data_IF_064583623312
#
_entry.id   IF_064583623312
#
_cell.length_a   1.000
_cell.length_b   1.000
_cell.length_c   1.000
_cell.angle_alpha   90.00
_cell.angle_beta   90.00
_cell.angle_gamma   90.00
#
_symmetry.space_group_name_H-M   'P 1'
#
loop_
_entity.id
_entity.type
_entity.pdbx_description
1 polymer ?
#
# COMPACT_ATOMS: atom_id res chain seq x y z
N UNK A 1 20.20 5.62 13.18
CA UNK A 1 20.09 5.03 11.62
C UNK A 1 19.31 6.22 11.44
N UNK A 2 19.57 7.33 10.54
CA UNK A 2 18.48 8.35 9.65
C UNK A 2 17.53 7.29 9.53
N UNK A 3 16.23 8.07 9.57
CA UNK A 3 14.75 7.44 8.77
C UNK A 3 15.44 7.00 6.71
N UNK A 4 15.93 7.86 6.22
CA UNK A 4 16.39 7.31 4.99
C UNK A 4 17.37 6.27 4.86
N UNK A 5 18.35 5.86 6.09
CA UNK A 5 18.75 4.63 5.76
C UNK A 5 18.42 3.63 6.24
N UNK A 6 17.33 3.88 6.87
CA UNK A 6 16.40 2.89 7.69
C UNK A 6 15.44 2.42 6.26
N UNK A 7 14.92 3.18 5.46
CA UNK A 7 13.82 2.79 4.33
C UNK A 7 14.58 2.50 3.19
N UNK A 8 15.99 2.70 3.18
CA UNK A 8 17.21 1.91 1.67
C UNK A 8 16.99 1.02 2.23
N UNK A 9 17.60 0.69 3.60
CA UNK A 9 18.30 -0.51 4.03
C UNK A 9 16.56 -2.18 3.82
N UNK A 10 15.76 -1.70 4.24
CA UNK A 10 14.55 -2.22 4.14
C UNK A 10 13.82 -2.54 2.75
N UNK A 11 14.55 -1.40 1.71
CA UNK A 11 13.61 -1.42 0.10
C UNK A 11 14.85 -2.91 -0.07
N UNK A 12 16.15 -2.57 0.23
CA UNK A 12 17.22 -3.60 -0.22
C UNK A 12 16.83 -5.03 -0.10
N UNK A 13 16.73 -5.62 1.49
CA UNK A 13 16.27 -6.57 1.78
C UNK A 13 15.02 -7.04 1.75
N UNK A 14 14.10 -6.08 1.14
CA UNK A 14 12.95 -6.68 0.78
C UNK A 14 13.18 -7.40 -0.81
N UNK A 15 13.70 -6.55 -1.73
CA UNK A 15 14.34 -7.13 -2.74
C UNK A 15 15.26 -8.53 -2.89
N UNK A 16 16.32 -8.42 -2.21
CA UNK A 16 16.98 -9.74 -1.55
C UNK A 16 16.02 -10.67 -1.82
N UNK A 17 14.85 -10.53 -1.13
CA UNK A 17 14.16 -11.80 -0.39
C UNK A 17 13.14 -12.07 -1.68
N UNK A 18 12.70 -11.48 -2.85
CA UNK A 18 12.18 -11.86 -3.67
C UNK A 18 12.76 -12.00 -4.85
N UNK A 19 14.46 -11.68 -4.88
CA UNK A 19 14.85 -12.84 -5.65
C UNK A 19 15.21 -13.73 -5.16
N UNK A 20 15.30 -14.31 -4.32
CA UNK A 20 15.94 -15.32 -3.17
C UNK A 20 14.58 -16.57 -3.35
N UNK A 21 13.37 -15.96 -3.17
CA UNK A 21 12.11 -16.71 -3.49
C UNK A 21 12.08 -17.69 -4.93
N UNK A 22 12.55 -16.15 -5.94
CA UNK A 22 12.21 -16.85 -7.17
C UNK A 22 12.97 -17.67 -7.42
N UNK A 23 14.59 -17.52 -7.31
CA UNK A 23 15.58 -18.48 -7.58
C UNK A 23 14.96 -20.21 -7.13
N UNK A 24 14.63 -20.37 -5.92
CA UNK A 24 14.19 -20.98 -4.92
C UNK A 24 12.96 -21.86 -6.16
N UNK A 25 11.98 -20.87 -6.12
CA UNK A 25 11.02 -21.63 -6.96
C UNK A 25 11.59 -22.09 -7.75
N UNK A 26 12.33 -21.37 -9.32
CA UNK A 26 13.05 -21.79 -10.43
C UNK A 26 13.63 -23.18 -10.43
N UNK A 27 14.36 -23.29 -9.34
CA UNK A 27 15.53 -24.61 -9.07
C UNK A 27 14.57 -25.22 -9.04
N UNK A 28 13.37 -25.67 -7.74
CA UNK A 28 12.49 -26.84 -8.10
C UNK A 28 11.35 -27.01 -8.55
N UNK A 29 11.70 -26.02 -9.83
CA UNK A 29 9.75 -26.61 -10.75
C UNK A 29 10.62 -27.46 -11.76
N UNK A 30 10.04 -28.62 -11.91
CA UNK A 30 10.15 -29.49 -12.96
C UNK A 30 8.87 -29.99 -13.63
N UNK A 31 7.48 -29.70 -13.17
CA UNK A 31 6.53 -29.98 -13.85
C UNK A 31 5.64 -28.54 -13.45
N UNK A 32 4.47 -27.67 -13.35
CA UNK A 32 3.84 -26.88 -13.12
C UNK A 32 2.34 -26.87 -13.79
N UNK A 33 1.46 -27.13 -12.70
CA UNK A 33 0.08 -26.36 -13.19
C UNK A 33 -0.03 -24.85 -13.00
N UNK A 34 0.90 -23.80 -11.95
CA UNK A 34 0.84 -22.69 -11.56
C UNK A 34 1.28 -21.91 -12.31
N UNK A 35 2.68 -22.01 -13.49
CA UNK A 35 3.64 -21.56 -14.30
C UNK A 35 2.79 -21.45 -15.47
N UNK A 36 1.69 -21.31 -15.68
CA UNK A 36 0.70 -21.12 -17.13
C UNK A 36 0.18 -20.00 -17.29
N UNK A 37 -0.09 -19.49 -18.63
CA UNK A 37 -0.44 -18.39 -18.88
C UNK A 37 -2.24 -18.67 -19.72
N UNK A 38 -2.89 -17.63 -19.60
CA UNK A 38 -3.85 -17.56 -20.18
C UNK A 38 -5.07 -19.00 -19.95
N UNK A 39 -6.73 -18.85 -20.13
CA UNK A 39 -7.45 -19.97 -20.04
C UNK A 39 -6.89 -21.06 -20.17
N UNK A 40 -7.55 -22.28 -19.67
CA UNK A 40 -6.85 -24.10 -19.51
C UNK A 40 -8.21 -24.39 -18.81
N UNK A 41 -8.26 -25.96 -18.99
CA UNK A 41 -9.39 -26.67 -17.95
C UNK A 41 -8.79 -27.19 -16.65
N UNK A 42 -7.75 -26.66 -16.44
CA UNK A 42 -7.01 -27.17 -15.12
C UNK A 42 -7.20 -25.73 -14.24
N UNK A 43 -7.61 -24.62 -14.75
CA UNK A 43 -7.63 -23.73 -14.09
C UNK A 43 -8.99 -23.43 -13.58
N UNK A 44 -8.99 -23.64 -11.96
CA UNK A 44 -9.98 -23.50 -11.29
C UNK A 44 -10.52 -22.10 -10.49
N UNK A 45 -11.02 -21.34 -10.09
CA UNK A 45 -11.14 -20.59 -9.62
C UNK A 45 -12.43 -20.66 -8.84
N UNK A 46 -12.60 -21.21 -7.59
CA UNK A 46 -13.91 -20.86 -6.59
C UNK A 46 -14.79 -21.69 -7.51
N UNK A 47 -14.55 -23.07 -7.53
CA UNK A 47 -15.23 -23.96 -8.34
C UNK A 47 -15.76 -24.20 -9.88
N UNK A 48 -15.29 -22.88 -10.44
CA UNK A 48 -15.30 -22.45 -11.65
C UNK A 48 -13.91 -22.52 -12.77
N UNK A 49 -14.33 -23.34 -13.81
CA UNK A 49 -13.49 -23.83 -14.67
C UNK A 49 -13.28 -22.49 -15.51
N UNK A 50 -12.10 -21.71 -15.47
CA UNK A 50 -11.88 -20.89 -16.34
C UNK A 50 -11.01 -21.44 -17.66
N UNK A 51 -11.58 -22.11 -18.68
CA UNK A 51 -11.29 -22.52 -20.24
C UNK A 51 -11.71 -21.88 -21.07
N UNK A 52 -12.22 -20.87 -20.93
CA UNK A 52 -12.58 -20.02 -22.09
C UNK A 52 -12.36 -18.82 -21.93
N UNK A 53 -11.85 -17.75 -22.97
CA UNK A 53 -11.27 -16.65 -23.14
C UNK A 53 -12.33 -15.89 -22.61
N UNK A 54 -13.90 -15.45 -22.80
CA UNK A 54 -14.52 -14.85 -22.19
C UNK A 54 -14.90 -15.10 -20.83
N UNK A 55 -14.85 -16.25 -20.02
CA UNK A 55 -14.63 -16.32 -18.70
C UNK A 55 -12.98 -16.08 -18.29
N UNK A 56 -12.21 -15.90 -18.24
CA UNK A 56 -10.81 -15.06 -18.22
C UNK A 56 -11.18 -13.59 -18.27
N UNK A 57 -11.24 -13.14 -19.21
CA UNK A 57 -11.40 -11.80 -19.16
C UNK A 57 -12.32 -10.96 -18.37
N UNK A 58 -13.20 -12.01 -17.65
CA UNK A 58 -14.57 -11.37 -16.97
C UNK A 58 -13.75 -11.86 -15.59
N UNK A 59 -12.81 -12.70 -15.66
CA UNK A 59 -12.00 -13.25 -13.95
C UNK A 59 -10.65 -12.04 -14.15
N UNK A 60 -10.36 -11.40 -15.02
CA UNK A 60 -9.39 -10.42 -15.05
C UNK A 60 -10.12 -8.84 -14.65
N UNK A 61 -11.44 -8.55 -15.18
CA UNK A 61 -12.25 -7.42 -15.11
C UNK A 61 -12.17 -7.77 -13.74
N UNK A 62 -12.87 -8.86 -12.84
CA UNK A 62 -13.34 -9.08 -11.53
C UNK A 62 -11.88 -8.57 -10.16
N UNK A 63 -10.53 -8.93 -11.13
CA UNK A 63 -9.32 -8.67 -10.16
C UNK A 63 -8.92 -7.20 -10.51
N UNK A 64 -9.26 -6.71 -12.00
CA UNK A 64 -8.85 -5.33 -11.47
C UNK A 64 -9.66 -4.18 -10.70
N UNK A 65 -10.49 -4.45 -10.45
CA UNK A 65 -11.88 -3.71 -9.65
C UNK A 65 -11.61 -3.98 -8.26
N UNK A 66 -11.13 -4.98 -7.95
CA UNK A 66 -11.03 -5.73 -6.50
C UNK A 66 -9.69 -5.35 -6.38
N UNK A 67 -8.55 -4.72 -7.05
CA UNK A 67 -6.93 -4.27 -6.92
C UNK A 67 -7.61 -2.53 -6.82
N UNK A 68 -8.06 -2.14 -7.66
CA UNK A 68 -8.16 -0.60 -7.65
C UNK A 68 -8.55 -0.46 -6.31
N UNK A 69 -9.88 -0.76 -5.97
CA UNK A 69 -10.66 -0.80 -4.55
C UNK A 69 -9.67 -0.95 -3.59
N UNK A 70 -8.94 -1.96 -3.19
CA UNK A 70 -8.09 -2.54 -2.33
C UNK A 70 -7.03 -1.26 -2.41
N UNK A 71 -6.35 -1.00 -3.90
CA UNK A 71 -5.18 0.33 -3.28
C UNK A 71 -6.13 1.74 -2.58
N UNK A 72 -7.27 1.91 -2.98
CA UNK A 72 -7.53 3.22 -2.34
C UNK A 72 -8.06 2.94 -0.51
N UNK A 73 -8.56 2.20 -0.63
CA UNK A 73 -8.64 1.40 0.80
C UNK A 73 -7.55 1.49 1.39
N UNK A 74 -6.43 0.60 1.22
CA UNK A 74 -5.09 0.78 1.83
C UNK A 74 -4.10 2.21 1.69
N UNK A 75 -4.39 3.17 1.09
CA UNK A 75 -3.83 4.78 0.67
C UNK A 75 -4.54 5.43 0.87
N UNK A 76 -6.14 5.67 1.90
CA UNK A 76 -6.75 6.57 2.64
C UNK A 76 -7.52 6.13 3.45
N UNK A 77 -8.16 4.97 3.93
CA UNK A 77 -9.29 4.93 4.37
C UNK A 77 -8.32 3.48 5.84
N UNK A 78 -7.45 3.33 5.29
CA UNK A 78 -6.27 2.49 6.19
C UNK A 78 -5.56 3.29 7.42
N UNK A 79 -4.88 4.46 6.46
CA UNK A 79 -4.68 5.36 7.38
C UNK A 79 -4.81 6.07 8.27
N UNK A 80 -5.96 7.07 7.99
CA UNK A 80 -7.22 7.74 8.63
C UNK A 80 -7.51 6.62 9.94
N UNK A 81 -8.17 5.65 9.35
CA UNK A 81 -8.50 4.77 10.79
C UNK A 81 -7.73 4.50 11.82
N UNK A 82 -6.48 3.85 11.10
CA UNK A 82 -5.16 3.59 11.80
C UNK A 82 -4.67 4.74 13.28
N UNK A 83 -4.47 6.36 12.12
CA UNK A 83 -4.09 7.42 13.28
C UNK A 83 -5.22 8.09 13.93
N UNK A 84 -6.25 7.79 13.89
CA UNK A 84 -7.02 8.17 14.66
C UNK A 84 -7.59 7.20 15.69
N UNK A 85 -7.42 5.67 15.46
CA UNK A 85 -7.75 4.76 16.69
C UNK A 85 -6.35 3.94 17.21
N UNK A 86 -5.58 4.06 16.26
CA UNK A 86 -4.43 3.46 17.12
C UNK A 86 -2.77 4.74 18.19
N UNK A 87 -3.15 5.20 17.51
CA UNK A 87 -2.21 6.66 17.64
C UNK A 87 -1.98 6.51 19.20
N UNK A 88 -1.31 6.35 20.08
CA UNK A 88 -1.68 6.73 21.29
C UNK A 88 -1.46 8.38 21.64
N UNK A 89 -0.68 8.91 20.78
CA UNK A 89 -0.32 10.18 21.09
C UNK A 89 -1.71 11.27 20.51
N UNK A 90 -2.60 11.00 20.01
CA UNK A 90 -4.13 11.30 19.63
C UNK A 90 -4.93 11.01 20.48
N UNK A 91 -4.94 12.04 21.89
CA UNK A 91 -5.91 12.13 22.73
C UNK A 91 -7.36 12.40 22.47
N UNK A 92 -7.47 13.75 21.43
CA UNK A 92 -8.69 14.46 20.87
C UNK A 92 -8.79 14.06 19.46
N UNK A 93 -10.03 13.85 19.17
CA UNK A 93 -10.00 13.74 17.78
C UNK A 93 -11.54 14.10 17.73
N UNK A 94 -11.80 15.53 16.78
CA UNK A 94 -12.79 16.13 16.14
C UNK A 94 -13.80 15.43 15.26
N UNK A 95 -13.18 14.93 13.94
CA UNK A 95 -14.03 14.20 13.02
C UNK A 95 -14.87 13.64 13.02
N UNK A 96 -14.74 12.65 13.91
CA UNK A 96 -15.72 11.45 14.52
C UNK A 96 -15.99 11.21 15.56
N UNK A 97 -17.50 11.10 15.91
CA UNK A 97 -17.71 10.34 16.97
C UNK A 97 -17.30 9.29 17.38
N UNK A 98 -17.24 8.73 18.88
CA UNK A 98 -16.46 7.64 19.52
C UNK A 98 -17.34 6.24 18.67
N UNK A 99 -18.59 6.42 18.40
CA UNK A 99 -19.80 5.42 17.44
C UNK A 99 -18.77 4.96 16.51
N UNK A 100 -18.61 6.33 15.52
CA UNK A 100 -18.96 5.91 14.51
C UNK A 100 -17.28 5.55 14.15
N UNK A 101 -16.37 5.47 14.49
CA UNK A 101 -14.91 5.60 14.67
C UNK A 101 -15.03 4.05 14.87
N UNK A 102 -15.67 3.66 15.89
CA UNK A 102 -15.86 2.18 16.76
C UNK A 102 -16.01 1.29 15.41
N UNK A 103 -17.42 2.01 15.08
CA UNK A 103 -18.21 0.71 14.07
C UNK A 103 -17.41 0.81 12.45
N UNK A 104 -17.14 2.19 12.09
CA UNK A 104 -16.26 1.83 10.86
C UNK A 104 -14.45 1.37 10.80
N UNK A 105 -13.99 1.30 12.00
CA UNK A 105 -13.11 0.73 12.53
C UNK A 105 -13.27 -1.07 12.19
N UNK A 106 -14.27 -1.41 12.81
CA UNK A 106 -14.02 -2.65 12.97
C UNK A 106 -15.06 -3.16 11.22
N UNK A 107 -15.75 -2.55 10.96
CA UNK A 107 -16.84 -2.95 9.69
C UNK A 107 -15.47 -3.12 8.64
N UNK A 108 -14.49 -2.13 8.45
CA UNK A 108 -13.44 -1.83 7.42
C UNK A 108 -12.27 -3.05 7.97
N UNK A 109 -12.08 -3.82 8.92
CA UNK A 109 -11.15 -4.94 9.76
C UNK A 109 -11.83 -5.78 8.97
N UNK A 110 -12.98 -6.53 9.05
CA UNK A 110 -13.72 -7.70 8.72
C UNK A 110 -13.62 -7.39 7.53
N UNK A 111 -14.22 -6.75 6.32
CA UNK A 111 -14.37 -6.36 5.60
C UNK A 111 -13.02 -6.83 4.18
N UNK A 112 -12.13 -5.89 5.01
CA UNK A 112 -10.90 -6.18 4.32
C UNK A 112 -10.03 -7.95 5.14
N UNK A 113 -10.41 -8.12 5.93
CA UNK A 113 -10.27 -9.65 5.75
C UNK A 113 -11.01 -10.95 5.26
N UNK A 114 -12.36 -10.71 5.01
CA UNK A 114 -13.16 -11.37 4.21
C UNK A 114 -12.61 -11.26 2.49
N UNK A 115 -12.41 -9.83 2.03
CA UNK A 115 -11.83 -9.47 1.20
C UNK A 115 -10.02 -9.94 0.41
N UNK A 116 -9.51 -10.22 1.67
CA UNK A 116 -8.05 -10.82 1.19
C UNK A 116 -8.21 -12.44 1.30
N UNK A 117 -9.09 -13.12 1.62
CA UNK A 117 -9.15 -14.76 1.62
C UNK A 117 -9.26 -14.84 0.00
N UNK A 118 -10.78 -14.44 -0.98
CA UNK A 118 -10.32 -14.08 -2.23
C UNK A 118 -9.30 -13.33 -2.92
N UNK A 119 -8.87 -12.61 -2.54
CA UNK A 119 -7.26 -12.66 -3.36
C UNK A 119 -6.35 -13.41 -3.15
N UNK A 120 -6.33 -14.00 -1.86
CA UNK A 120 -5.20 -15.12 -2.13
C UNK A 120 -5.72 -16.19 -2.50
N UNK A 121 -6.71 -16.29 -2.98
CA UNK A 121 -7.72 -17.40 -3.76
C UNK A 121 -6.76 -17.60 -5.45
N UNK A 122 -7.12 -15.57 -5.17
CA UNK A 122 -6.86 -15.66 -6.83
C UNK A 122 -5.19 -15.88 -7.07
N UNK A 123 -4.47 -15.46 -5.99
CA UNK A 123 -2.70 -15.26 -6.26
C UNK A 123 -2.58 -16.78 -6.45
N UNK A 124 -3.24 -17.33 -5.66
CA UNK A 124 -2.16 -18.93 -5.69
C UNK A 124 -2.87 -19.96 -7.02
N UNK A 125 -3.87 -19.59 -7.71
CA UNK A 125 -4.33 -20.17 -8.71
C UNK A 125 -3.72 -20.14 -9.84
N UNK A 126 -2.63 -19.27 -10.29
CA UNK A 126 -1.97 -19.16 -11.44
C UNK A 126 -0.98 -17.74 -11.52
N UNK A 127 0.10 -17.68 -12.32
CA UNK A 127 1.45 -16.89 -11.76
C UNK A 127 0.79 -15.96 -12.30
N UNK A 128 -0.21 -16.01 -13.86
CA UNK A 128 -0.37 -14.99 -15.16
C UNK A 128 -1.18 -14.05 -13.96
N UNK A 129 -2.30 -14.48 -13.66
CA UNK A 129 -3.40 -13.97 -13.03
C UNK A 129 -2.47 -12.93 -11.90
N UNK A 130 -1.55 -13.57 -10.94
CA UNK A 130 -0.89 -12.92 -9.77
C UNK A 130 -0.31 -12.11 -10.60
N UNK A 131 0.17 -12.18 -11.56
CA UNK A 131 1.13 -11.11 -11.97
C UNK A 131 0.24 -9.92 -12.47
N UNK A 132 -0.83 -10.37 -13.18
CA UNK A 132 -2.06 -9.49 -13.89
C UNK A 132 -2.01 -8.54 -12.53
N UNK A 133 -2.62 -8.76 -11.50
CA UNK A 133 -2.79 -8.78 -10.51
C UNK A 133 -1.77 -7.60 -9.41
N UNK A 134 -0.76 -7.60 -9.60
CA UNK A 134 0.76 -7.19 -9.16
C UNK A 134 0.52 -5.77 -10.32
N UNK A 135 0.91 -6.21 -11.51
CA UNK A 135 0.78 -4.91 -12.29
C UNK A 135 -0.56 -3.73 -12.10
N UNK A 136 -1.35 -4.17 -11.88
CA UNK A 136 -2.61 -3.43 -11.79
C UNK A 136 -2.64 -2.45 -10.22
N UNK A 137 -2.08 -3.10 -9.27
CA UNK A 137 -1.99 -2.47 -8.12
C UNK A 137 -0.82 -1.60 -8.27
N UNK A 138 0.72 -1.90 -8.46
CA UNK A 138 1.46 -0.63 -8.75
C UNK A 138 0.94 0.65 -9.87
N UNK A 139 0.62 0.17 -10.64
CA UNK A 139 -0.05 1.21 -11.28
C UNK A 139 -0.88 2.48 -10.44
N UNK A 140 -1.91 1.93 -10.22
CA UNK A 140 -2.67 2.45 -9.07
C UNK A 140 -2.06 3.01 -7.84
N UNK A 141 -1.29 2.55 -6.80
CA UNK A 141 0.09 2.77 -5.94
C UNK A 141 0.88 3.92 -6.48
N UNK A 142 1.14 4.03 -7.88
CA UNK A 142 1.71 5.37 -8.60
C UNK A 142 1.04 6.40 -8.99
N UNK A 143 0.10 6.37 -9.16
CA UNK A 143 -0.89 7.42 -9.36
C UNK A 143 -1.38 7.44 -7.54
N UNK A 144 -1.95 7.31 -6.63
CA UNK A 144 -2.58 7.34 -5.24
C UNK A 144 -0.95 7.82 -4.79
N UNK A 145 0.19 7.70 -4.84
CA UNK A 145 1.69 8.05 -4.04
C UNK A 145 1.81 9.17 -4.82
N UNK A 146 1.77 9.75 -5.70
CA UNK A 146 1.94 10.76 -6.67
C UNK A 146 0.98 11.98 -6.34
N UNK A 147 -0.46 11.45 -6.59
CA UNK A 147 -1.15 12.70 -5.65
C UNK A 147 -1.16 12.92 -4.21
N UNK A 148 -0.81 11.72 -3.22
CA UNK A 148 -0.75 12.19 -1.84
C UNK A 148 0.66 13.12 -1.83
N UNK A 149 1.58 13.16 -2.61
CA UNK A 149 2.59 13.68 -2.42
C UNK A 149 2.71 15.02 -3.02
N UNK A 150 1.73 15.17 -4.31
CA UNK A 150 1.65 16.70 -4.89
C UNK A 150 0.96 17.59 -3.84
N UNK A 151 0.24 16.93 -2.68
CA UNK A 151 -0.27 17.67 -1.65
C UNK A 151 0.62 18.31 -0.53
N UNK A 152 1.75 17.52 -0.32
CA UNK A 152 2.85 17.95 0.63
C UNK A 152 3.72 19.19 0.32
N UNK A 153 4.50 19.68 1.19
CA UNK A 153 4.93 20.96 1.58
C UNK A 153 6.53 20.19 1.59
N UNK A 154 7.52 20.55 0.53
CA UNK A 154 9.17 19.29 1.01
C UNK A 154 9.36 20.91 1.46
N UNK A 155 9.98 21.13 2.67
CA UNK A 155 10.74 21.94 3.26
C UNK A 155 12.25 21.32 3.42
N UNK A 156 13.15 21.97 3.16
CA UNK A 156 14.87 21.84 3.09
C UNK A 156 15.16 21.96 4.79
N UNK A 157 15.62 21.23 5.16
CA UNK A 157 15.93 21.30 6.82
C UNK A 157 16.61 22.42 7.34
N UNK A 158 17.92 22.98 6.31
CA UNK A 158 19.07 24.49 5.73
C UNK A 158 17.62 25.12 5.98
N UNK A 159 17.17 25.58 5.32
CA UNK A 159 16.03 26.49 5.04
C UNK A 159 14.96 26.95 6.58
N UNK A 160 14.59 25.81 6.91
CA UNK A 160 14.40 25.56 8.70
C UNK A 160 15.29 26.56 9.65
N UNK A 161 16.47 25.77 9.80
CA UNK A 161 17.82 26.38 10.66
C UNK A 161 18.22 27.40 10.22
N UNK A 162 18.36 28.05 9.26
CA UNK A 162 18.59 29.76 8.81
C UNK A 162 17.21 30.60 9.15
N UNK A 163 15.74 30.09 9.31
CA UNK A 163 14.91 30.83 9.42
C UNK A 163 14.41 30.94 10.75
N UNK A 164 15.05 30.03 11.84
CA UNK A 164 15.22 29.81 13.24
C UNK A 164 16.47 30.98 13.94
N UNK A 165 17.41 30.84 13.19
CA UNK A 165 18.58 31.23 13.36
C UNK A 165 18.36 32.63 13.18
N UNK A 166 17.61 33.22 11.67
CA UNK A 166 16.95 34.30 11.55
C UNK A 166 16.18 35.26 12.55
N UNK A 167 15.25 34.30 12.77
CA UNK A 167 14.33 34.95 14.12
C UNK A 167 14.85 35.41 15.28
N UNK A 168 15.77 34.70 15.50
CA UNK A 168 16.30 35.16 17.21
C UNK A 168 17.20 36.33 16.80
N UNK A 169 18.13 36.08 16.01
CA UNK A 169 18.92 37.20 15.42
C UNK A 169 18.33 39.05 15.85
N UNK A 170 16.77 38.70 15.35
CA UNK A 170 16.16 39.90 14.91
C UNK A 170 15.47 40.01 16.35
N UNK A 171 15.36 39.42 16.80
CA UNK A 171 14.50 39.36 18.63
C UNK A 171 16.00 39.66 19.33
N UNK A 172 17.34 39.04 19.08
CA UNK A 172 18.23 39.36 20.08
C UNK A 172 18.26 41.34 20.13
N UNK A 173 18.52 41.52 18.40
CA UNK A 173 18.63 42.83 17.89
C UNK A 173 17.46 44.23 18.61
N UNK A 174 16.06 43.46 18.61
CA UNK A 174 15.09 44.34 19.26
C UNK A 174 15.24 44.44 20.46
N UNK A 175 16.07 43.37 21.66
CA UNK A 175 16.23 43.38 22.96
C UNK A 175 17.28 44.51 22.95
N UNK A 176 18.41 44.54 22.47
CA UNK A 176 19.67 45.59 22.14
C UNK A 176 19.36 47.03 22.19
N UNK A 177 17.98 47.40 20.89
CA UNK A 177 17.56 48.50 20.85
C UNK A 177 16.56 49.43 21.96
N UNK A 178 16.09 48.31 23.20
CA UNK A 178 15.86 49.19 23.92
C UNK A 178 16.37 49.17 25.37
N UNK A 179 17.86 49.75 25.35
CA UNK A 179 18.35 49.69 26.80
C UNK A 179 19.12 50.95 26.23
#
# INVERSE_FOLDING_TARGET
MNQLNKVRLCLFLNTCLVVFIGFYITDFTTQSTYFRFGPNDDFIFISVQINTMPKYYSLLTLIFVNDIIRVIIQEFGDPILYMNVYNPDKKEIADFSKAQLYFYANTMFLINNIRRIFTLLISITQIDIALFSVVVEQVVVIVTIKMLLDEKKFINSKSLLNKEVASLDIEMDSIDSTK
#
